data_IF_089730750405
#
_entry.id   IF_089730750405
#
_cell.length_a   1.000
_cell.length_b   1.000
_cell.length_c   1.000
_cell.angle_alpha   90.00
_cell.angle_beta   90.00
_cell.angle_gamma   90.00
#
_symmetry.space_group_name_H-M   'P 1'
#
loop_
_entity.id
_entity.type
_entity.pdbx_description
1 polymer ?
#
# COMPACT_ATOMS: atom_id res chain seq x y z
N UNK A 1 8.65 -3.71 -40.77
CA UNK A 1 8.79 -4.94 -39.49
C UNK A 1 9.84 -4.60 -38.51
N UNK A 2 9.44 -4.72 -36.87
CA UNK A 2 10.31 -4.63 -35.92
C UNK A 2 10.17 -3.66 -35.06
N UNK A 3 9.26 -3.34 -34.64
CA UNK A 3 8.81 -3.00 -32.96
C UNK A 3 9.15 -4.02 -32.06
N UNK A 4 9.42 -3.06 -30.97
CA UNK A 4 9.49 -3.74 -29.46
C UNK A 4 10.51 -3.56 -29.03
N UNK A 5 10.95 -2.29 -27.91
CA UNK A 5 12.07 -2.63 -27.25
C UNK A 5 11.67 -1.51 -25.79
N UNK A 6 10.40 -1.91 -25.34
CA UNK A 6 9.70 -1.02 -24.40
C UNK A 6 10.89 -1.73 -22.86
N UNK A 7 11.97 -0.43 -22.67
CA UNK A 7 12.37 -1.35 -21.54
C UNK A 7 11.02 -0.53 -20.55
N UNK A 8 10.46 -1.71 -20.10
CA UNK A 8 9.73 -1.84 -18.86
C UNK A 8 10.89 -2.58 -17.62
N UNK A 9 11.73 -1.88 -16.69
CA UNK A 9 12.31 -2.30 -15.79
C UNK A 9 11.74 -3.26 -14.74
N UNK A 10 11.13 -4.20 -14.75
CA UNK A 10 10.28 -5.37 -14.11
C UNK A 10 11.29 -5.56 -12.38
N UNK A 11 11.08 -4.73 -11.55
CA UNK A 11 11.65 -4.62 -9.97
C UNK A 11 11.10 -5.80 -9.67
N UNK A 12 12.08 -6.21 -8.92
CA UNK A 12 11.59 -8.05 -8.24
C UNK A 12 10.76 -7.99 -6.60
N UNK A 13 9.37 -7.97 -7.45
CA UNK A 13 8.43 -7.72 -6.33
C UNK A 13 9.11 -8.31 -4.93
N UNK A 14 9.47 -7.61 -4.27
CA UNK A 14 9.89 -8.46 -3.00
C UNK A 14 8.48 -8.04 -2.50
N UNK A 15 7.63 -9.71 -2.05
CA UNK A 15 6.83 -9.66 -1.32
C UNK A 15 7.28 -9.97 0.40
N UNK A 16 7.48 -8.59 0.93
CA UNK A 16 7.30 -9.08 2.52
C UNK A 16 6.11 -9.14 3.08
N UNK A 17 6.11 -10.50 3.87
CA UNK A 17 4.75 -10.44 4.44
C UNK A 17 4.63 -9.56 5.97
N UNK A 18 4.48 -8.15 5.69
CA UNK A 18 4.23 -7.59 6.64
C UNK A 18 2.93 -8.13 7.23
N UNK A 19 2.75 -8.04 8.44
CA UNK A 19 0.98 -8.00 9.26
C UNK A 19 -0.03 -7.62 8.01
N UNK A 20 -0.68 -9.00 7.48
CA UNK A 20 -1.79 -9.06 6.77
C UNK A 20 -2.59 -9.08 7.31
N UNK A 21 -3.43 -8.00 7.70
CA UNK A 21 -5.09 -7.77 8.44
C UNK A 21 -5.70 -8.74 7.14
N UNK A 22 -5.63 -10.30 7.99
CA UNK A 22 -6.59 -10.83 6.99
C UNK A 22 -8.19 -10.79 7.46
N UNK A 23 -8.29 -10.08 5.96
CA UNK A 23 -10.04 -10.26 5.41
C UNK A 23 -10.19 -8.35 5.50
N UNK A 24 -8.85 -7.48 6.19
CA UNK A 24 -9.86 -6.21 5.82
C UNK A 24 -9.12 -5.46 4.12
N UNK A 25 -10.17 -4.67 4.09
CA UNK A 25 -9.70 -3.94 2.70
C UNK A 25 -8.32 -2.86 3.02
N UNK A 26 -7.87 -2.77 2.16
CA UNK A 26 -6.47 -1.98 1.57
C UNK A 26 -6.44 -0.92 2.48
N UNK A 27 -7.64 -0.10 3.37
CA UNK A 27 -7.69 0.88 3.81
C UNK A 27 -7.61 0.61 5.33
N UNK A 28 -8.10 -0.48 5.55
CA UNK A 28 -8.05 -1.11 6.77
C UNK A 28 -6.37 -1.40 7.25
N UNK A 29 -6.24 -2.23 6.48
CA UNK A 29 -5.21 -2.21 6.48
C UNK A 29 -3.65 -1.66 6.43
N UNK A 30 -3.96 -0.05 6.28
CA UNK A 30 -2.83 0.57 5.95
C UNK A 30 -3.53 1.30 7.42
N UNK A 31 -4.32 1.76 7.54
CA UNK A 31 -4.55 2.17 8.96
C UNK A 31 -4.56 1.41 10.19
N UNK A 32 -4.30 0.13 10.28
CA UNK A 32 -3.39 -0.46 11.39
C UNK A 32 -2.08 -0.58 11.32
N UNK A 33 -1.34 -0.39 10.26
CA UNK A 33 0.26 -0.50 10.03
C UNK A 33 0.89 1.17 10.61
N UNK A 34 -0.19 2.47 10.37
CA UNK A 34 -0.21 3.81 11.06
C UNK A 34 -0.20 3.66 12.81
N UNK A 35 -1.25 2.82 13.05
CA UNK A 35 -0.96 2.74 14.66
C UNK A 35 -0.08 2.12 14.88
N UNK A 36 -0.13 0.93 14.18
CA UNK A 36 1.43 0.11 14.79
C UNK A 36 3.39 0.89 14.84
N UNK A 37 2.83 2.14 13.52
CA UNK A 37 4.26 3.24 13.36
C UNK A 37 4.15 3.89 14.74
N UNK A 38 2.89 4.21 14.91
CA UNK A 38 2.94 5.20 16.78
C UNK A 38 3.64 4.34 17.72
N UNK A 39 3.19 3.24 17.83
CA UNK A 39 3.93 2.67 18.67
C UNK A 39 5.67 2.53 19.31
N UNK A 40 6.17 2.80 17.82
CA UNK A 40 7.42 2.12 17.40
C UNK A 40 8.18 3.68 18.03
N UNK A 41 7.44 4.88 17.53
CA UNK A 41 8.54 5.68 17.25
C UNK A 41 8.69 6.29 18.78
N UNK A 42 8.01 6.01 19.75
CA UNK A 42 9.19 6.62 21.29
C UNK A 42 10.26 5.48 21.72
N UNK A 43 10.36 4.40 21.57
CA UNK A 43 11.20 3.08 21.48
C UNK A 43 12.68 3.63 20.69
N UNK A 44 12.37 3.87 19.44
CA UNK A 44 13.39 4.32 18.29
C UNK A 44 13.92 5.78 18.87
N UNK A 45 13.34 6.31 19.71
CA UNK A 45 13.98 8.08 20.16
C UNK A 45 15.26 7.00 21.49
N UNK A 46 14.34 6.18 22.12
CA UNK A 46 15.62 5.79 23.08
C UNK A 46 16.46 5.08 22.70
N UNK A 47 16.81 4.45 21.60
CA UNK A 47 17.86 3.90 21.03
C UNK A 47 17.78 2.28 20.28
N UNK A 48 16.74 2.31 20.54
CA UNK A 48 16.13 0.50 20.54
C UNK A 48 16.38 0.19 18.87
N UNK A 49 17.42 -0.14 18.23
CA UNK A 49 17.27 -0.41 17.44
C UNK A 49 16.83 -1.29 16.51
N UNK A 50 15.57 -2.85 17.00
CA UNK A 50 14.62 -3.40 16.64
C UNK A 50 13.73 -2.55 16.35
N UNK A 51 13.25 -1.70 16.96
CA UNK A 51 11.90 -0.69 16.52
C UNK A 51 12.23 -0.08 15.90
N UNK A 52 13.74 0.93 15.51
CA UNK A 52 14.13 1.32 14.13
C UNK A 52 14.37 0.63 13.12
N UNK A 53 14.65 -0.50 12.95
CA UNK A 53 14.33 -0.98 11.92
C UNK A 53 12.78 -1.74 10.89
N UNK A 54 11.87 -1.80 12.09
CA UNK A 54 10.89 -2.18 12.11
C UNK A 54 10.02 -0.73 11.39
N UNK A 55 10.66 0.08 12.02
CA UNK A 55 9.57 1.29 11.78
C UNK A 55 10.51 1.65 10.45
N UNK A 56 11.33 1.80 9.84
CA UNK A 56 11.58 1.84 8.60
C UNK A 56 10.99 1.19 7.28
N UNK A 57 10.97 -0.53 8.14
CA UNK A 57 10.11 -1.30 7.54
C UNK A 57 8.75 -1.36 7.04
N UNK A 58 7.92 -0.60 8.24
CA UNK A 58 6.74 -0.46 7.76
C UNK A 58 6.34 1.03 7.23
N UNK A 59 7.38 2.19 7.32
CA UNK A 59 7.27 3.24 6.76
C UNK A 59 7.31 2.42 4.78
N UNK A 60 8.17 2.43 4.59
CA UNK A 60 8.46 1.42 3.25
C UNK A 60 7.31 0.27 2.44
N UNK A 61 6.26 0.08 3.68
CA UNK A 61 5.24 -0.80 3.25
C UNK A 61 4.15 -0.61 3.26
N UNK A 62 4.00 0.76 4.08
CA UNK A 62 2.92 1.62 3.96
C UNK A 62 2.86 2.49 2.75
N UNK A 63 4.07 3.10 2.20
CA UNK A 63 4.22 4.14 1.06
C UNK A 63 3.46 2.52 0.08
N UNK A 64 3.39 1.43 -0.34
CA UNK A 64 3.04 0.52 -1.20
C UNK A 64 1.96 0.46 -1.17
N UNK A 65 1.27 0.18 -0.32
CA UNK A 65 -0.57 0.41 0.33
C UNK A 65 -1.06 1.43 -0.13
N UNK A 66 -0.19 2.80 0.15
CA UNK A 66 -1.13 3.64 -0.41
C UNK A 66 -1.37 3.91 -1.89
N UNK A 67 -0.29 3.62 -2.39
CA UNK A 67 -0.47 3.52 -4.10
C UNK A 67 -1.46 2.08 -4.59
N UNK A 68 -1.56 1.65 -3.76
CA UNK A 68 -2.52 0.20 -4.61
C UNK A 68 -3.70 1.04 -3.76
N UNK A 69 -4.19 1.27 -2.52
CA UNK A 69 -5.12 2.25 -2.12
C UNK A 69 -5.52 3.59 -2.90
N UNK A 70 -4.28 3.97 -4.00
CA UNK A 70 -5.18 5.47 -4.51
C UNK A 70 -5.73 4.38 -6.15
N UNK A 71 -4.81 3.90 -6.44
CA UNK A 71 -5.12 3.21 -7.82
C UNK A 71 -6.66 2.05 -7.52
N UNK A 72 -6.69 1.72 -6.47
CA UNK A 72 -8.11 0.83 -6.07
C UNK A 72 -9.27 1.94 -6.20
N UNK A 73 -9.25 2.70 -5.14
CA UNK A 73 -10.02 4.28 -5.08
C UNK A 73 -10.49 4.76 -6.54
N UNK A 74 -9.62 5.24 -7.82
CA UNK A 74 -10.02 5.42 -8.73
C UNK A 74 -10.44 4.43 -9.06
N UNK A 75 -10.35 3.06 -9.56
CA UNK A 75 -10.41 2.10 -10.54
C UNK A 75 -12.23 1.92 -9.55
N UNK A 76 -12.90 1.91 -8.09
CA UNK A 76 -14.00 2.62 -7.17
C UNK A 76 -14.69 3.55 -8.24
N UNK A 77 -14.12 4.54 -8.28
CA UNK A 77 -14.86 5.58 -8.64
C UNK A 77 -15.44 5.45 -10.12
N UNK A 78 -14.45 4.95 -10.76
CA UNK A 78 -14.72 4.84 -12.57
C UNK A 78 -15.77 3.69 -12.44
N UNK A 79 -15.69 2.72 -11.87
CA UNK A 79 -17.04 2.07 -11.75
C UNK A 79 -18.21 2.35 -10.91
N UNK A 80 -18.41 3.03 -10.00
CA UNK A 80 -19.39 3.85 -9.49
C UNK A 80 -19.82 4.78 -10.94
N UNK A 81 -19.51 5.37 -11.28
CA UNK A 81 -19.59 6.57 -12.53
C UNK A 81 -19.94 5.45 -13.84
N UNK A 82 -19.37 4.51 -14.31
CA UNK A 82 -20.20 3.85 -14.96
C UNK A 82 -21.14 2.84 -14.92
N UNK A 83 -22.06 2.41 -13.05
CA UNK A 83 -23.21 2.02 -12.67
C UNK A 83 -24.07 3.51 -12.67
N UNK A 84 -23.59 4.56 -12.53
CA UNK A 84 -24.58 6.08 -12.62
C UNK A 84 -25.04 6.49 -14.17
N UNK A 85 -24.05 5.86 -15.16
CA UNK A 85 -24.29 6.36 -16.34
C UNK A 85 -25.79 4.60 -16.85
N UNK A 86 -25.46 3.59 -16.49
CA UNK A 86 -26.67 2.39 -16.52
C UNK A 86 -27.47 2.51 -15.66
N UNK A 87 -27.64 3.00 -14.69
CA UNK A 87 -29.07 3.56 -13.91
C UNK A 87 -30.15 5.19 -14.79
N UNK A 88 -29.37 5.48 -15.95
CA UNK A 88 -30.35 6.48 -16.57
C UNK A 88 -30.55 6.25 -18.44
N UNK A 89 -30.42 5.38 -18.56
CA UNK A 89 -31.01 4.10 -19.45
C UNK A 89 -32.16 3.46 -18.63
#
# INVERSE_FOLDING_TARGET
MGDDLATTASLPQYSVPGPQVVGGTKYQQLLAVIEELGKDIRPTYTGNKICAERLKRSIAHSRILVRECLIEAEKDRQKAAADAAVKNQ
#
